data_IF_548740292418
#
_entry.id   IF_548740292418
#
_cell.length_a   1.000
_cell.length_b   1.000
_cell.length_c   1.000
_cell.angle_alpha   90.00
_cell.angle_beta   90.00
_cell.angle_gamma   90.00
#
_symmetry.space_group_name_H-M   'P 1'
#
loop_
_entity.id
_entity.type
_entity.pdbx_description
1 polymer ?
#
# COMPACT_ATOMS: atom_id res chain seq x y z
N UNK A 1 7.85 4.09 -19.27
CA UNK A 1 7.99 4.25 -20.70
C UNK A 1 7.23 4.51 -21.76
N UNK A 2 7.11 5.63 -22.33
CA UNK A 2 6.07 6.66 -22.98
C UNK A 2 5.35 5.63 -24.28
N UNK A 3 6.21 4.91 -24.76
CA UNK A 3 6.24 4.14 -25.75
C UNK A 3 5.83 2.55 -25.83
N UNK A 4 5.34 1.99 -25.42
CA UNK A 4 4.58 0.56 -25.13
C UNK A 4 5.57 -0.74 -24.65
N UNK A 5 6.91 -0.48 -25.37
CA UNK A 5 7.84 -1.79 -25.01
C UNK A 5 8.61 -1.50 -24.12
N UNK A 6 8.19 -2.70 -23.54
CA UNK A 6 8.76 -3.32 -21.73
C UNK A 6 10.47 -3.69 -22.36
N UNK A 7 10.92 -4.08 -21.10
CA UNK A 7 12.54 -4.67 -21.08
C UNK A 7 12.15 -5.88 -21.60
N UNK A 8 11.14 -6.51 -22.05
CA UNK A 8 10.80 -8.45 -21.69
C UNK A 8 10.81 -8.61 -23.37
N UNK A 9 10.12 -7.29 -24.14
CA UNK A 9 9.94 -7.08 -25.60
C UNK A 9 11.17 -6.94 -26.83
N UNK A 10 11.99 -6.01 -25.82
CA UNK A 10 13.11 -5.50 -26.67
C UNK A 10 14.37 -6.74 -26.67
N UNK A 11 14.80 -6.91 -27.77
CA UNK A 11 16.26 -8.05 -27.03
C UNK A 11 17.28 -6.92 -26.20
N UNK A 12 17.88 -8.03 -25.77
CA UNK A 12 18.64 -7.40 -24.09
C UNK A 12 19.97 -6.01 -24.75
N UNK A 13 20.22 -6.28 -26.30
CA UNK A 13 21.58 -5.16 -26.94
C UNK A 13 20.54 -3.74 -26.95
N UNK A 14 19.32 -3.94 -27.26
CA UNK A 14 18.52 -2.64 -27.31
C UNK A 14 17.61 -1.87 -26.13
N UNK A 15 18.15 -2.72 -25.39
CA UNK A 15 17.05 -2.33 -23.80
C UNK A 15 18.59 -1.48 -23.35
N UNK A 16 19.86 -2.01 -23.36
CA UNK A 16 21.51 -1.77 -23.34
C UNK A 16 21.77 -0.13 -23.94
N UNK A 17 21.37 -0.14 -25.13
CA UNK A 17 21.11 0.99 -25.92
C UNK A 17 20.13 1.86 -25.17
N UNK A 18 19.21 1.83 -24.81
CA UNK A 18 18.18 2.96 -24.76
C UNK A 18 18.64 3.37 -23.01
N UNK A 19 19.67 2.29 -22.33
CA UNK A 19 19.92 3.06 -21.24
C UNK A 19 20.95 4.08 -21.08
N UNK A 20 21.65 4.27 -22.28
CA UNK A 20 22.72 4.99 -22.46
C UNK A 20 23.62 4.36 -22.89
N UNK A 21 23.87 3.01 -23.32
CA UNK A 21 25.57 2.64 -22.97
C UNK A 21 25.27 2.14 -24.51
N UNK A 22 26.88 2.50 -25.11
CA UNK A 22 27.22 2.42 -26.67
C UNK A 22 27.32 0.87 -27.00
N UNK A 23 26.75 1.01 -28.45
CA UNK A 23 26.89 -0.78 -28.57
C UNK A 23 28.41 -0.79 -29.33
N UNK A 24 28.96 0.00 -29.42
CA UNK A 24 30.28 -0.16 -29.60
C UNK A 24 31.45 -0.48 -28.85
N UNK A 25 30.91 -0.52 -27.65
CA UNK A 25 31.57 -0.63 -26.28
C UNK A 25 32.14 -1.92 -26.29
N UNK A 26 33.58 -2.19 -26.14
CA UNK A 26 34.32 -3.35 -26.17
C UNK A 26 33.50 -4.20 -25.60
N UNK A 27 33.20 -4.02 -24.36
CA UNK A 27 32.70 -4.99 -23.45
C UNK A 27 31.40 -5.46 -23.74
N UNK A 28 30.73 -4.84 -24.36
CA UNK A 28 29.34 -4.96 -24.93
C UNK A 28 28.85 -6.74 -25.23
N UNK A 29 29.64 -7.19 -25.87
CA UNK A 29 29.47 -9.13 -26.44
C UNK A 29 30.03 -9.64 -25.24
N UNK A 30 30.64 -9.50 -24.32
CA UNK A 30 31.02 -10.22 -23.11
C UNK A 30 29.56 -9.96 -22.30
N UNK A 31 29.28 -8.59 -21.92
CA UNK A 31 28.22 -8.60 -21.46
C UNK A 31 26.83 -9.65 -21.46
N UNK A 32 26.60 -9.13 -22.54
CA UNK A 32 25.47 -9.45 -23.20
C UNK A 32 25.47 -11.44 -23.10
N UNK A 33 26.51 -11.72 -23.85
CA UNK A 33 26.35 -13.56 -23.26
C UNK A 33 26.59 -13.63 -21.83
N UNK A 34 27.48 -13.10 -21.28
CA UNK A 34 27.43 -13.08 -19.37
C UNK A 34 25.78 -12.91 -18.95
N UNK A 35 25.32 -11.98 -19.39
CA UNK A 35 23.62 -11.47 -18.75
C UNK A 35 23.03 -12.42 -19.12
N UNK A 36 22.87 -13.22 -20.36
CA UNK A 36 22.10 -14.38 -21.01
C UNK A 36 22.66 -15.68 -20.50
N UNK A 37 23.48 -16.11 -20.00
CA UNK A 37 24.56 -17.44 -18.83
C UNK A 37 23.95 -17.03 -18.29
N UNK A 38 23.78 -16.10 -17.15
CA UNK A 38 23.26 -16.04 -16.04
C UNK A 38 21.89 -16.02 -15.34
N UNK A 39 21.16 -15.48 -16.06
CA UNK A 39 19.71 -14.77 -16.41
C UNK A 39 18.62 -16.00 -15.94
N UNK A 40 18.21 -15.79 -14.55
CA UNK A 40 17.10 -16.97 -14.17
C UNK A 40 17.47 -17.48 -13.59
N UNK A 41 18.93 -17.64 -13.06
CA UNK A 41 19.56 -18.78 -12.10
C UNK A 41 19.49 -18.01 -10.55
N UNK A 42 19.32 -18.71 -9.48
CA UNK A 42 19.17 -18.29 -7.96
C UNK A 42 19.99 -17.55 -7.74
N UNK A 43 20.11 -16.36 -6.86
CA UNK A 43 21.03 -15.71 -6.11
C UNK A 43 21.03 -16.10 -4.83
N UNK A 44 20.04 -16.51 -4.13
CA UNK A 44 19.88 -17.17 -2.68
C UNK A 44 18.66 -17.27 -2.25
N UNK A 45 18.49 -18.13 -1.09
CA UNK A 45 17.22 -18.17 -0.77
C UNK A 45 16.57 -16.86 0.07
N UNK A 46 15.61 -16.65 -0.75
CA UNK A 46 14.93 -15.26 0.39
C UNK A 46 13.86 -15.90 1.22
N UNK A 47 13.80 -15.37 2.02
CA UNK A 47 12.55 -15.73 3.15
C UNK A 47 11.18 -14.91 2.86
N UNK A 48 10.07 -15.34 2.28
CA UNK A 48 8.85 -15.28 2.43
C UNK A 48 8.15 -14.26 3.38
N UNK A 49 8.80 -12.40 3.31
CA UNK A 49 8.45 -11.84 4.95
C UNK A 49 7.00 -12.28 5.17
N UNK A 50 5.83 -11.97 4.70
CA UNK A 50 4.91 -12.68 5.46
C UNK A 50 4.08 -13.93 4.97
N UNK A 51 4.93 -14.97 4.52
CA UNK A 51 4.72 -16.64 4.41
C UNK A 51 4.21 -17.83 5.77
N UNK A 52 3.67 -18.25 6.17
CA UNK A 52 3.26 -19.09 7.20
C UNK A 52 2.92 -20.43 6.84
N UNK A 53 3.63 -21.37 6.71
CA UNK A 53 2.75 -22.50 6.51
C UNK A 53 2.38 -22.94 7.65
N UNK A 54 1.29 -23.96 7.70
CA UNK A 54 0.92 -24.78 8.76
C UNK A 54 0.50 -26.40 8.19
N UNK A 55 0.98 -27.48 8.60
CA UNK A 55 0.99 -28.85 8.10
C UNK A 55 0.46 -29.15 9.33
N UNK A 56 -0.31 -30.65 8.81
CA UNK A 56 -0.69 -31.70 10.24
C UNK A 56 0.55 -32.25 10.38
N UNK A 57 0.81 -32.75 11.86
CA UNK A 57 2.21 -33.01 12.19
C UNK A 57 3.42 -32.59 11.82
N UNK A 58 4.56 -33.10 12.47
CA UNK A 58 6.31 -32.03 12.24
C UNK A 58 6.41 -31.80 10.53
N UNK A 59 6.49 -30.95 10.89
CA UNK A 59 7.16 -30.29 8.98
C UNK A 59 8.44 -30.80 8.56
N UNK A 60 9.19 -31.00 9.92
CA UNK A 60 10.52 -31.35 9.28
C UNK A 60 10.38 -32.52 9.09
N UNK A 61 9.30 -33.87 9.28
CA UNK A 61 9.33 -34.94 8.58
C UNK A 61 8.89 -35.28 6.90
N UNK A 62 8.70 -34.23 6.28
CA UNK A 62 8.86 -34.54 4.13
C UNK A 62 9.39 -33.04 4.35
N UNK A 63 9.59 -31.71 4.84
CA UNK A 63 10.35 -30.71 4.29
C UNK A 63 11.67 -30.29 5.00
N UNK A 64 12.90 -30.19 4.21
CA UNK A 64 13.57 -29.41 5.12
C UNK A 64 13.56 -28.44 5.44
N UNK A 65 14.47 -28.05 6.92
CA UNK A 65 14.12 -26.67 7.43
C UNK A 65 15.15 -26.03 7.88
N UNK A 66 15.31 -24.74 8.10
CA UNK A 66 16.68 -23.96 7.93
C UNK A 66 16.24 -22.96 9.21
N UNK A 67 17.17 -22.17 9.68
CA UNK A 67 16.99 -21.06 10.77
C UNK A 67 17.51 -20.29 9.20
N UNK A 68 16.04 -19.12 9.84
CA UNK A 68 16.21 -18.02 9.78
C UNK A 68 16.96 -17.08 10.03
N UNK A 69 17.35 -15.86 9.41
CA UNK A 69 18.35 -14.63 9.76
C UNK A 69 17.81 -14.30 11.18
N UNK A 70 16.59 -14.14 11.15
CA UNK A 70 15.87 -13.79 12.30
C UNK A 70 15.77 -14.45 13.64
N UNK A 71 16.38 -14.21 14.54
CA UNK A 71 16.67 -15.41 16.24
C UNK A 71 15.36 -16.20 16.40
N UNK A 72 15.05 -17.07 16.44
CA UNK A 72 14.31 -17.93 17.11
C UNK A 72 12.97 -17.93 15.57
N UNK A 73 13.34 -17.79 14.29
CA UNK A 73 12.35 -18.19 13.11
C UNK A 73 13.12 -19.57 12.58
N UNK A 74 12.29 -20.18 11.49
CA UNK A 74 12.85 -21.37 10.67
C UNK A 74 11.79 -21.42 10.04
N UNK A 75 12.45 -21.48 8.64
CA UNK A 75 11.94 -21.28 7.38
C UNK A 75 12.35 -22.62 6.58
N UNK A 76 11.43 -23.40 5.74
CA UNK A 76 11.25 -24.39 4.64
C UNK A 76 11.93 -24.03 3.74
N UNK A 77 12.67 -25.00 3.05
CA UNK A 77 13.44 -24.49 1.69
C UNK A 77 12.93 -24.69 0.51
N UNK A 78 11.38 -25.38 0.53
CA UNK A 78 10.29 -25.46 -0.44
C UNK A 78 9.82 -24.03 -0.74
N UNK A 79 9.99 -23.78 -2.01
CA UNK A 79 8.64 -22.57 -2.42
C UNK A 79 7.23 -22.99 -2.53
N UNK A 80 6.88 -21.72 -2.95
CA UNK A 80 5.30 -22.05 -2.31
C UNK A 80 4.29 -22.77 -3.26
N UNK A 81 4.90 -22.85 -4.56
CA UNK A 81 4.09 -23.99 -5.32
C UNK A 81 4.23 -25.44 -5.26
N UNK A 82 5.50 -25.83 -4.51
CA UNK A 82 6.20 -26.87 -3.87
C UNK A 82 4.97 -27.32 -3.01
N UNK A 83 5.00 -26.05 -1.78
CA UNK A 83 3.92 -26.46 -0.77
C UNK A 83 2.42 -26.49 -1.16
N UNK A 84 1.96 -26.04 -1.58
CA UNK A 84 0.77 -25.69 -2.47
C UNK A 84 0.34 -27.10 -3.26
N UNK A 85 1.28 -27.42 -4.29
CA UNK A 85 0.94 -29.18 -4.86
C UNK A 85 0.88 -30.24 -3.88
N UNK A 86 1.57 -29.84 -2.78
CA UNK A 86 1.40 -31.04 -1.30
C UNK A 86 0.31 -30.91 -0.46
N UNK A 87 -0.69 -29.74 -0.56
CA UNK A 87 -2.18 -29.09 -0.13
C UNK A 87 -1.11 -28.79 1.28
N UNK A 88 -0.55 -27.67 1.54
CA UNK A 88 0.15 -27.35 2.67
C UNK A 88 -0.96 -26.15 2.93
N UNK A 89 -1.51 -26.24 4.23
CA UNK A 89 -2.21 -24.61 3.62
C UNK A 89 -1.34 -23.57 4.21
N UNK A 90 -1.17 -22.60 3.42
CA UNK A 90 -0.07 -21.55 2.87
C UNK A 90 -1.03 -20.39 3.98
N UNK A 91 -0.94 -19.48 5.11
CA UNK A 91 -1.63 -18.50 5.47
C UNK A 91 -0.16 -16.55 5.05
N UNK A 92 -0.44 -16.23 4.71
CA UNK A 92 -0.03 -14.58 4.23
C UNK A 92 -0.06 -13.62 5.62
N UNK A 93 0.90 -13.29 5.83
CA UNK A 93 0.74 -12.02 7.32
C UNK A 93 1.30 -11.08 6.54
N UNK A 94 0.35 -9.96 6.10
CA UNK A 94 0.82 -8.96 5.56
C UNK A 94 0.87 -8.25 6.29
N UNK A 95 2.07 -6.83 6.68
CA UNK A 95 1.83 -5.91 7.21
C UNK A 95 1.95 -4.27 6.21
N UNK A 96 0.26 -4.43 6.52
CA UNK A 96 0.16 -3.06 5.54
C UNK A 96 -0.13 -1.76 6.86
N UNK A 97 0.99 -0.91 6.17
CA UNK A 97 0.99 0.21 7.01
C UNK A 97 -0.44 1.46 7.37
N UNK A 98 -1.00 0.91 5.86
CA UNK A 98 -2.34 1.76 6.89
C UNK A 98 -3.34 1.36 7.78
N UNK A 99 -3.17 0.19 7.51
CA UNK A 99 -4.14 -0.95 8.87
C UNK A 99 -3.97 -0.03 10.29
N UNK A 100 -2.67 -0.41 10.40
CA UNK A 100 -1.95 0.59 11.74
C UNK A 100 -2.18 2.17 12.13
N UNK A 101 -1.99 2.81 10.78
CA UNK A 101 -2.49 4.16 10.64
C UNK A 101 -3.95 4.17 11.47
N UNK A 102 -5.02 3.52 10.65
CA UNK A 102 -6.46 3.33 10.89
C UNK A 102 -6.51 3.36 12.68
N UNK A 103 -5.69 1.30 12.85
CA UNK A 103 -6.07 1.48 14.24
C UNK A 103 -5.93 2.24 15.30
N UNK A 104 -4.05 3.02 15.26
CA UNK A 104 -4.06 4.11 16.16
C UNK A 104 -5.06 5.18 15.93
N UNK A 105 -5.76 5.28 14.24
CA UNK A 105 -6.52 6.98 14.67
C UNK A 105 -7.75 6.55 15.67
N UNK A 106 -8.44 4.78 15.17
CA UNK A 106 -9.70 4.86 15.86
C UNK A 106 -9.51 4.56 16.99
N UNK A 107 -8.30 4.22 17.98
CA UNK A 107 -8.25 4.23 19.34
C UNK A 107 -7.85 5.62 20.03
N UNK A 108 -7.53 6.86 18.99
CA UNK A 108 -7.55 8.14 19.23
C UNK A 108 -8.45 8.95 19.49
N UNK A 109 -9.64 8.30 18.61
CA UNK A 109 -11.10 8.76 18.64
C UNK A 109 -11.85 7.98 19.55
N UNK A 110 -11.62 6.78 20.25
CA UNK A 110 -12.07 6.07 21.22
C UNK A 110 -11.86 6.42 22.43
N UNK A 111 -10.46 7.18 23.13
CA UNK A 111 -10.00 7.85 23.98
C UNK A 111 -10.22 9.49 23.67
N UNK A 112 -10.89 9.88 22.97
CA UNK A 112 -11.49 11.09 22.75
C UNK A 112 -13.36 11.58 23.22
N UNK A 113 -13.91 9.61 23.47
CA UNK A 113 -15.06 9.65 23.70
C UNK A 113 -15.73 9.58 22.35
N UNK A 114 -15.44 9.93 20.79
CA UNK A 114 -15.53 10.01 19.77
C UNK A 114 -15.59 8.96 19.12
N UNK A 115 -15.66 7.46 19.75
CA UNK A 115 -15.59 5.91 19.32
C UNK A 115 -16.08 5.87 17.06
N UNK A 116 -15.18 5.48 16.47
CA UNK A 116 -15.23 5.06 15.40
C UNK A 116 -15.09 4.16 14.97
N UNK A 117 -15.83 3.46 13.93
CA UNK A 117 -15.92 1.46 13.60
C UNK A 117 -15.49 1.70 12.10
N UNK A 118 -14.33 1.15 12.06
CA UNK A 118 -14.33 0.66 10.31
C UNK A 118 -15.36 0.63 9.61
N UNK A 119 -16.12 -0.72 10.01
CA UNK A 119 -17.19 -2.09 9.51
C UNK A 119 -18.55 -0.31 9.23
N UNK A 120 -18.88 0.24 10.05
CA UNK A 120 -19.54 1.25 10.62
C UNK A 120 -19.54 3.13 9.90
N UNK A 121 -18.60 3.11 9.47
CA UNK A 121 -17.98 4.43 8.55
C UNK A 121 -19.85 4.70 7.15
N UNK A 122 -20.16 5.60 7.19
CA UNK A 122 -21.29 6.21 6.24
C UNK A 122 -20.49 5.87 4.43
N UNK A 123 -20.80 5.17 3.66
CA UNK A 123 -20.34 4.93 2.14
C UNK A 123 -21.10 5.80 1.70
N UNK A 124 -21.47 6.99 1.40
CA UNK A 124 -22.52 8.07 0.69
C UNK A 124 -22.19 9.29 1.63
N UNK A 125 -20.76 9.38 1.75
CA UNK A 125 -20.73 11.07 2.83
C UNK A 125 -19.82 11.87 1.89
N UNK A 126 -20.76 12.39 1.59
CA UNK A 126 -20.34 14.03 0.25
C UNK A 126 -18.83 14.54 0.16
N UNK A 127 -18.36 14.90 1.77
CA UNK A 127 -17.32 15.33 1.96
C UNK A 127 -16.29 14.48 1.72
N UNK A 128 -16.25 13.30 1.67
CA UNK A 128 -15.41 12.28 1.79
C UNK A 128 -15.04 12.08 0.53
N UNK A 129 -16.26 12.12 -0.74
CA UNK A 129 -16.08 12.42 -2.13
C UNK A 129 -15.21 13.82 -2.44
N UNK A 130 -15.93 14.79 -1.61
CA UNK A 130 -15.09 16.12 -2.03
C UNK A 130 -13.60 16.10 -2.13
N UNK A 131 -13.31 15.69 -1.09
CA UNK A 131 -11.64 15.89 -1.13
C UNK A 131 -10.88 14.38 -2.16
N UNK A 132 -11.34 14.01 -2.49
CA UNK A 132 -10.93 12.82 -3.69
C UNK A 132 -11.48 13.73 -4.91
N UNK A 133 -12.40 14.15 -5.05
CA UNK A 133 -12.80 15.06 -6.32
C UNK A 133 -11.68 16.14 -6.43
N UNK A 134 -11.24 16.53 -5.53
CA UNK A 134 -9.96 17.31 -5.28
C UNK A 134 -8.64 17.19 -5.48
N UNK A 135 -8.70 15.72 -5.70
CA UNK A 135 -7.24 15.33 -5.15
C UNK A 135 -6.48 15.87 -3.92
N UNK A 136 -7.01 15.47 -2.94
CA UNK A 136 -6.28 16.54 -1.80
C UNK A 136 -6.35 15.10 -0.79
N UNK A 137 -5.60 13.73 -1.35
CA UNK A 137 -5.39 12.82 -1.10
C UNK A 137 -3.96 12.17 -0.51
N UNK A 138 -2.99 13.20 0.06
CA UNK A 138 -1.92 12.95 0.78
C UNK A 138 -2.40 12.41 2.02
N UNK A 139 -1.35 11.43 2.17
CA UNK A 139 -1.61 10.04 3.46
C UNK A 139 -2.70 9.05 3.03
N UNK A 140 -3.77 9.25 1.89
CA UNK A 140 -4.55 8.38 1.83
C UNK A 140 -4.35 7.27 1.06
N UNK A 141 -4.88 6.08 1.35
CA UNK A 141 -4.59 4.60 1.41
C UNK A 141 -5.03 4.80 -0.29
N UNK A 142 -4.03 4.16 -0.84
CA UNK A 142 -3.61 3.55 -2.30
C UNK A 142 -4.24 4.73 -3.79
N UNK A 143 -4.49 5.90 -3.44
CA UNK A 143 -5.22 7.05 -4.24
C UNK A 143 -4.56 8.24 -3.52
N UNK A 144 -3.22 8.15 -3.73
CA UNK A 144 -2.51 9.16 -2.61
C UNK A 144 -1.00 9.49 -3.74
N UNK A 145 -0.93 8.55 -4.78
CA UNK A 145 0.36 8.70 -6.14
C UNK A 145 -0.35 9.81 -6.92
N UNK A 146 0.83 10.46 -7.75
CA UNK A 146 0.76 11.20 -8.77
C UNK A 146 -0.52 10.82 -9.92
N UNK A 147 -0.35 10.22 -10.47
CA UNK A 147 -0.61 9.03 -11.35
C UNK A 147 -2.55 9.14 -10.42
N UNK A 148 -2.68 8.68 -9.45
CA UNK A 148 -4.08 9.06 -9.04
C UNK A 148 -4.90 9.98 -8.65
N UNK A 149 -3.81 11.02 -8.04
CA UNK A 149 -4.11 12.10 -7.64
C UNK A 149 -4.71 12.97 -9.25
N UNK A 150 -4.00 12.77 -10.44
CA UNK A 150 -4.62 13.57 -11.69
C UNK A 150 -5.72 12.82 -12.12
N UNK A 151 -6.20 11.15 -11.91
CA UNK A 151 -7.61 10.90 -12.43
C UNK A 151 -8.41 11.39 -11.60
N UNK A 152 -8.55 11.28 -10.39
CA UNK A 152 -9.30 11.69 -9.32
C UNK A 152 -10.38 12.97 -9.76
N UNK A 153 -9.67 14.01 -10.34
CA UNK A 153 -10.50 15.26 -10.83
C UNK A 153 -11.38 14.76 -11.93
N UNK A 154 -11.03 14.02 -12.85
CA UNK A 154 -11.53 13.66 -13.78
C UNK A 154 -12.58 12.87 -13.78
N UNK A 155 -12.22 11.78 -12.92
CA UNK A 155 -13.18 10.50 -12.59
C UNK A 155 -14.75 11.07 -12.09
N UNK A 156 -14.32 12.31 -10.76
CA UNK A 156 -14.94 12.46 -9.94
C UNK A 156 -16.15 11.56 -9.34
N UNK A 157 -15.60 10.71 -8.53
CA UNK A 157 -15.62 9.86 -7.32
C UNK A 157 -17.53 10.38 -6.72
N UNK A 158 -18.65 10.00 -6.74
CA UNK A 158 -19.71 10.42 -6.37
C UNK A 158 -20.15 8.82 -5.49
N UNK A 159 -19.84 7.59 -5.58
CA UNK A 159 -20.09 6.54 -4.73
C UNK A 159 -18.79 5.62 -4.53
N UNK A 160 -19.43 4.60 -3.54
CA UNK A 160 -18.47 4.15 -3.15
C UNK A 160 -17.74 2.70 -4.22
N UNK A 161 -18.67 2.68 -4.97
CA UNK A 161 -18.29 1.95 -6.01
C UNK A 161 -17.20 2.77 -7.62
N UNK A 162 -17.27 3.67 -7.14
CA UNK A 162 -16.33 4.77 -7.87
C UNK A 162 -14.38 4.86 -6.94
N UNK A 163 -14.83 4.39 -5.93
CA UNK A 163 -13.58 4.52 -5.07
C UNK A 163 -12.83 3.03 -5.62
N UNK A 164 -13.77 2.30 -5.58
CA UNK A 164 -13.44 0.66 -6.10
C UNK A 164 -13.15 1.08 -7.45
N UNK A 165 -13.47 1.31 -8.71
CA UNK A 165 -12.45 1.46 -10.06
C UNK A 165 -11.62 2.41 -9.64
N UNK A 166 -11.64 3.54 -9.12
CA UNK A 166 -10.36 4.55 -8.85
C UNK A 166 -8.82 3.15 -8.27
N UNK A 167 -9.48 2.63 -7.23
CA UNK A 167 -7.93 1.69 -6.99
C UNK A 167 -7.96 0.49 -8.33
N UNK A 168 -8.71 0.07 -8.71
CA UNK A 168 -8.41 -0.55 -10.17
C UNK A 168 -7.55 0.05 -11.01
N UNK A 169 -7.64 1.62 -11.45
CA UNK A 169 -7.75 2.13 -12.77
C UNK A 169 -6.32 2.44 -13.02
N UNK A 170 -5.72 2.48 -12.43
CA UNK A 170 -4.16 2.96 -12.18
C UNK A 170 -3.10 2.07 -12.13
N UNK A 171 -3.42 1.30 -13.34
CA UNK A 171 -2.56 0.40 -13.55
C UNK A 171 -1.78 -0.02 -14.97
N UNK A 172 -0.61 -0.73 -15.74
CA UNK A 172 -0.21 -0.63 -16.95
C UNK A 172 -0.87 -1.62 -17.48
N UNK A 173 -1.81 -2.15 -17.33
CA UNK A 173 -3.11 -2.83 -18.06
C UNK A 173 -3.93 -2.07 -18.61
N UNK A 174 -4.95 -1.76 -17.93
CA UNK A 174 -6.33 -0.70 -18.28
C UNK A 174 -5.43 0.61 -18.98
N UNK A 175 -3.83 0.68 -18.86
CA UNK A 175 -3.36 2.16 -19.35
C UNK A 175 -3.09 2.04 -21.06
N UNK A 176 -2.41 0.31 -21.38
CA UNK A 176 -1.99 -0.35 -22.36
C UNK A 176 -3.20 -0.84 -22.88
N UNK A 177 -4.24 -1.76 -22.49
CA UNK A 177 -5.62 -1.75 -22.96
C UNK A 177 -6.36 -0.53 -23.45
N UNK A 178 -5.93 0.38 -23.78
CA UNK A 178 -6.88 2.09 -23.83
C UNK A 178 -8.07 1.96 -23.10
N UNK A 179 -8.28 1.42 -21.98
CA UNK A 179 -9.10 1.41 -21.14
C UNK A 179 -9.21 2.85 -20.49
N UNK A 180 -8.40 3.24 -20.03
CA UNK A 180 -8.19 4.36 -18.91
C UNK A 180 -9.52 5.55 -19.67
N UNK A 181 -9.15 6.04 -20.73
CA UNK A 181 -9.39 7.09 -21.55
C UNK A 181 -11.02 6.71 -21.97
N UNK A 182 -11.15 6.04 -22.08
CA UNK A 182 -12.73 5.73 -22.77
C UNK A 182 -13.65 5.84 -21.42
N UNK A 183 -13.10 4.96 -20.16
CA UNK A 183 -13.97 5.18 -18.83
C UNK A 183 -14.05 6.61 -18.73
N UNK A 184 -13.24 7.06 -18.53
CA UNK A 184 -12.81 8.99 -17.97
C UNK A 184 -13.63 9.74 -18.96
N UNK A 185 -13.36 9.12 -20.26
CA UNK A 185 -14.47 10.12 -21.09
C UNK A 185 -15.97 10.06 -21.31
N UNK A 186 -16.55 8.64 -21.17
CA UNK A 186 -17.84 8.37 -20.92
C UNK A 186 -18.22 8.70 -19.39
N UNK A 187 -17.05 8.36 -18.16
CA UNK A 187 -17.67 9.16 -17.11
C UNK A 187 -17.58 10.72 -16.98
N UNK A 188 -17.29 11.38 -17.92
CA UNK A 188 -17.33 12.59 -17.97
C UNK A 188 -18.19 13.11 -19.13
N UNK A 189 -19.16 12.41 -19.58
CA UNK A 189 -19.96 12.98 -20.39
C UNK A 189 -19.40 12.89 -22.18
N UNK A 190 -18.49 12.97 -22.48
CA UNK A 190 -18.02 13.05 -23.86
C UNK A 190 -17.51 12.14 -24.63
N UNK A 191 -18.24 10.84 -24.25
CA UNK A 191 -18.46 9.76 -25.30
C UNK A 191 -19.75 9.03 -24.79
N UNK A 192 -20.74 8.12 -25.63
CA UNK A 192 -21.78 7.31 -25.27
C UNK A 192 -21.21 6.17 -24.57
N UNK A 193 -21.75 5.57 -23.56
CA UNK A 193 -21.61 4.81 -23.00
C UNK A 193 -21.80 3.65 -24.13
N UNK A 194 -20.81 2.89 -24.49
CA UNK A 194 -21.41 1.44 -25.26
C UNK A 194 -20.95 0.55 -24.57
N UNK A 195 -21.52 -1.26 -25.79
CA UNK A 195 -21.13 -2.28 -24.91
C UNK A 195 -20.62 -2.89 -26.46
N UNK A 196 -19.77 -4.34 -26.40
CA UNK A 196 -19.36 -5.07 -27.20
C UNK A 196 -20.81 -5.68 -27.79
N UNK A 197 -21.80 -5.72 -26.96
CA UNK A 197 -22.45 -6.50 -27.12
C UNK A 197 -23.67 -6.09 -25.92
N UNK A 198 -25.63 -6.34 -26.51
CA UNK A 198 -26.50 -5.40 -25.61
C UNK A 198 -26.75 -6.82 -24.36
N UNK A 199 -26.02 -7.67 -24.61
CA UNK A 199 -26.12 -8.74 -23.30
C UNK A 199 -24.78 -8.57 -22.23
N UNK A 200 -23.66 -7.62 -22.51
CA UNK A 200 -22.53 -7.29 -21.75
C UNK A 200 -23.22 -6.23 -20.86
N UNK A 201 -24.32 -5.42 -21.08
CA UNK A 201 -24.77 -4.23 -20.44
C UNK A 201 -25.13 -4.62 -18.43
N UNK A 202 -25.58 -5.77 -18.32
CA UNK A 202 -25.56 -6.18 -16.94
C UNK A 202 -24.27 -6.61 -16.25
N UNK A 203 -22.70 -6.31 -17.32
CA UNK A 203 -21.95 -6.66 -16.45
C UNK A 203 -20.95 -5.62 -16.46
N UNK A 204 -21.21 -4.77 -17.06
CA UNK A 204 -20.28 -3.70 -17.46
C UNK A 204 -21.06 -2.86 -17.54
N UNK A 205 -22.18 -2.57 -17.04
CA UNK A 205 -22.95 -1.29 -16.59
C UNK A 205 -22.07 -0.78 -15.82
N UNK A 206 -21.85 -1.19 -14.43
CA UNK A 206 -21.04 -0.28 -13.61
C UNK A 206 -19.65 0.36 -13.95
N UNK A 207 -19.23 -0.32 -14.53
CA UNK A 207 -17.68 0.43 -15.29
C UNK A 207 -18.29 0.92 -16.41
N UNK A 208 -19.35 1.85 -16.93
CA UNK A 208 -19.33 2.80 -18.61
C UNK A 208 -18.79 1.88 -19.56
N UNK A 209 -19.19 0.16 -19.62
CA UNK A 209 -19.43 -0.17 -20.96
C UNK A 209 -17.46 -0.83 -21.01
N UNK A 210 -17.19 -0.62 -20.13
CA UNK A 210 -15.29 -1.00 -20.00
C UNK A 210 -14.97 -2.02 -19.67
N UNK A 211 -14.11 -2.92 -19.91
CA UNK A 211 -13.84 -4.32 -19.07
C UNK A 211 -12.56 -3.51 -17.82
N UNK A 212 -12.90 -3.71 -16.36
CA UNK A 212 -12.29 -3.27 -15.68
C UNK A 212 -11.71 -4.35 -14.61
N UNK A 213 -12.60 -5.67 -14.44
CA UNK A 213 -12.19 -6.56 -13.34
C UNK A 213 -11.79 -8.23 -14.34
N UNK A 214 -11.47 -9.01 -13.53
CA UNK A 214 -11.13 -10.25 -14.21
C UNK A 214 -12.92 -10.55 -13.76
N UNK A 215 -13.32 -10.58 -12.66
CA UNK A 215 -14.88 -11.44 -13.17
C UNK A 215 -15.76 -10.79 -13.86
N UNK A 216 -15.34 -9.53 -14.46
CA UNK A 216 -15.98 -9.18 -15.84
C UNK A 216 -15.80 -10.07 -17.30
N UNK A 217 -14.22 -10.43 -17.23
CA UNK A 217 -13.84 -10.85 -18.43
C UNK A 217 -14.37 -12.53 -18.03
N UNK A 218 -14.01 -13.30 -16.84
CA UNK A 218 -15.30 -14.69 -17.04
C UNK A 218 -16.24 -14.42 -17.43
N UNK A 219 -16.81 -13.46 -16.79
CA UNK A 219 -18.53 -13.23 -17.41
C UNK A 219 -18.77 -12.93 -18.77
N UNK A 220 -17.77 -12.13 -19.11
CA UNK A 220 -17.49 -12.01 -20.64
C UNK A 220 -17.63 -13.47 -21.56
N UNK A 221 -17.12 -13.81 -21.18
CA UNK A 221 -16.30 -15.16 -21.61
C UNK A 221 -18.24 -16.42 -21.38
N UNK A 222 -18.35 -16.31 -20.36
CA UNK A 222 -19.55 -17.31 -19.99
C UNK A 222 -20.91 -16.96 -21.05
N UNK A 223 -20.99 -15.40 -20.96
CA UNK A 223 -22.24 -15.12 -21.70
C UNK A 223 -21.94 -15.33 -23.55
N UNK A 224 -20.38 -14.70 -23.78
CA UNK A 224 -20.14 -14.72 -25.39
C UNK A 224 -19.80 -16.04 -26.27
N UNK A 225 -19.34 -16.97 -25.27
CA UNK A 225 -18.95 -17.86 -25.81
C UNK A 225 -20.02 -19.31 -24.90
N UNK A 226 -20.43 -19.10 -24.02
CA UNK A 226 -20.42 -20.68 -23.21
C UNK A 226 -19.93 -20.69 -22.92
N UNK A 227 -18.55 -20.51 -22.38
CA UNK A 227 -17.95 -21.46 -21.46
C UNK A 227 -18.74 -21.90 -19.97
N UNK A 228 -18.27 -22.63 -20.11
CA UNK A 228 -18.62 -23.57 -18.76
C UNK A 228 -17.85 -23.33 -17.74
N UNK A 229 -18.69 -22.97 -16.26
CA UNK A 229 -17.44 -23.05 -15.07
C UNK A 229 -16.20 -23.69 -15.23
N UNK A 230 -16.10 -25.01 -15.48
CA UNK A 230 -14.37 -25.39 -15.47
C UNK A 230 -13.71 -24.24 -16.69
N UNK A 231 -14.40 -23.90 -17.84
CA UNK A 231 -13.83 -23.52 -18.60
C UNK A 231 -13.24 -21.64 -18.34
N UNK A 232 -14.56 -21.40 -17.37
CA UNK A 232 -13.80 -20.25 -16.93
C UNK A 232 -13.38 -20.22 -15.79
N UNK A 233 -13.13 -21.22 -15.24
CA UNK A 233 -11.58 -21.12 -14.10
C UNK A 233 -10.41 -21.43 -14.62
N UNK A 234 -10.27 -22.33 -16.21
CA UNK A 234 -9.14 -22.26 -17.09
C UNK A 234 -8.68 -20.86 -17.67
N UNK A 235 -9.59 -20.18 -18.02
CA UNK A 235 -9.94 -18.67 -18.23
C UNK A 235 -8.99 -17.86 -17.07
N UNK A 236 -9.51 -17.85 -16.13
CA UNK A 236 -9.19 -17.68 -14.46
C UNK A 236 -7.66 -17.60 -14.09
N UNK A 237 -7.46 -18.75 -14.34
CA UNK A 237 -5.72 -19.70 -13.97
C UNK A 237 -4.81 -18.81 -15.44
N UNK A 238 -5.30 -19.04 -16.34
CA UNK A 238 -4.71 -18.50 -17.15
C UNK A 238 -4.28 -16.84 -17.46
N UNK A 239 -5.39 -16.04 -17.28
CA UNK A 239 -5.14 -14.44 -16.42
C UNK A 239 -4.58 -14.38 -15.09
N UNK A 240 -4.33 -15.46 -14.36
CA UNK A 240 -3.58 -14.80 -12.84
C UNK A 240 -2.13 -15.26 -13.18
N UNK A 241 -1.49 -15.73 -14.22
CA UNK A 241 -0.25 -16.17 -14.04
C UNK A 241 0.50 -15.42 -14.63
N UNK A 242 1.71 -14.94 -14.23
CA UNK A 242 2.66 -13.85 -15.08
C UNK A 242 3.53 -14.44 -16.24
N UNK A 243 3.30 -15.89 -16.43
CA UNK A 243 4.25 -16.31 -17.29
C UNK A 243 3.88 -17.69 -18.27
N UNK A 244 2.39 -17.13 -18.55
CA UNK A 244 2.05 -18.87 -19.79
C UNK A 244 1.20 -18.39 -20.74
N UNK A 245 2.14 -17.33 -21.57
CA UNK A 245 1.73 -17.15 -23.11
C UNK A 245 1.06 -17.63 -23.80
N UNK A 246 1.81 -18.89 -23.71
CA UNK A 246 1.08 -20.07 -24.23
C UNK A 246 -0.36 -20.67 -23.56
N UNK A 247 -1.00 -20.89 -22.63
CA UNK A 247 -1.87 -20.81 -21.92
C UNK A 247 -2.97 -19.91 -22.14
N UNK A 248 -2.33 -18.61 -22.61
CA UNK A 248 -3.35 -17.46 -22.86
C UNK A 248 -3.64 -17.93 -24.37
N UNK A 249 -2.85 -18.53 -24.97
CA UNK A 249 -3.21 -18.52 -26.96
C UNK A 249 -3.89 -19.18 -26.91
N UNK A 250 -3.96 -20.91 -26.03
CA UNK A 250 -4.90 -21.73 -25.89
C UNK A 250 -5.79 -21.74 -25.48
N UNK A 251 -6.10 -20.99 -24.29
CA UNK A 251 -7.71 -20.49 -24.26
C UNK A 251 -8.16 -19.41 -24.99
N UNK A 252 -7.27 -18.43 -25.62
CA UNK A 252 -7.82 -17.27 -27.03
C UNK A 252 -8.76 -17.91 -27.81
N UNK A 253 -7.75 -19.02 -28.53
CA UNK A 253 -8.00 -19.83 -29.98
C UNK A 253 -9.71 -20.50 -29.75
N UNK A 254 -9.60 -21.08 -28.15
CA UNK A 254 -10.86 -21.82 -27.98
C UNK A 254 -12.08 -20.84 -27.60
N UNK A 255 -11.74 -19.58 -27.41
CA UNK A 255 -12.68 -18.95 -27.21
C UNK A 255 -13.70 -17.68 -28.47
N UNK A 256 -12.31 -17.53 -29.34
CA UNK A 256 -12.49 -17.16 -30.45
C UNK A 256 -13.92 -18.61 -31.04
N UNK A 257 -13.28 -19.38 -31.18
CA UNK A 257 -14.02 -20.58 -31.70
C UNK A 257 -16.02 -20.68 -31.43
N UNK A 258 -15.97 -20.69 -29.95
CA UNK A 258 -16.55 -20.66 -29.08
C UNK A 258 -17.66 -19.44 -29.64
N UNK A 259 -17.41 -18.30 -29.98
CA UNK A 259 -17.63 -17.20 -30.43
C UNK A 259 -18.30 -17.11 -31.65
N UNK A 260 -17.34 -17.77 -32.45
CA UNK A 260 -17.61 -17.87 -33.99
C UNK A 260 -18.72 -18.59 -33.94
N UNK A 261 -18.75 -19.94 -33.94
CA UNK A 261 -20.15 -20.89 -33.68
C UNK A 261 -21.44 -20.43 -33.24
N UNK A 262 -21.39 -18.93 -31.99
CA UNK A 262 -22.85 -18.10 -31.73
C UNK A 262 -23.15 -17.17 -32.69
N UNK A 263 -22.08 -16.86 -33.80
CA UNK A 263 -22.11 -15.50 -35.12
C UNK A 263 -22.41 -14.76 -34.36
N UNK A 264 -21.06 -15.00 -33.20
CA UNK A 264 -20.94 -13.24 -33.10
C UNK A 264 -19.80 -12.91 -34.25
N UNK A 265 -20.16 -11.35 -34.80
CA UNK A 265 -19.62 -10.76 -35.71
C UNK A 265 -18.08 -10.65 -35.46
N UNK A 266 -17.06 -10.74 -36.43
CA UNK A 266 -15.60 -10.85 -36.21
C UNK A 266 -14.77 -9.76 -35.28
N UNK A 267 -15.34 -8.35 -35.53
CA UNK A 267 -14.60 -7.14 -35.08
C UNK A 267 -15.33 -7.05 -34.04
N UNK A 268 -16.04 -7.63 -33.03
CA UNK A 268 -16.66 -7.70 -31.88
C UNK A 268 -15.43 -9.23 -30.97
N UNK A 269 -15.40 -10.10 -31.69
CA UNK A 269 -14.60 -10.77 -31.58
C UNK A 269 -13.21 -10.92 -31.44
N UNK A 270 -12.55 -9.58 -32.28
CA UNK A 270 -11.07 -9.30 -31.79
C UNK A 270 -10.83 -8.21 -30.45
N UNK A 271 -12.27 -7.22 -31.07
CA UNK A 271 -12.32 -6.48 -29.52
C UNK A 271 -12.11 -7.48 -28.41
N UNK A 272 -13.05 -8.38 -27.88
CA UNK A 272 -13.15 -9.08 -26.62
C UNK A 272 -11.56 -9.90 -26.59
N UNK A 273 -10.99 -10.66 -27.54
CA UNK A 273 -10.09 -11.60 -27.31
C UNK A 273 -8.73 -10.01 -27.05
N UNK A 274 -8.50 -9.23 -28.00
CA UNK A 274 -7.73 -8.03 -27.37
C UNK A 274 -7.71 -7.58 -26.16
N UNK A 275 -8.79 -7.28 -25.03
CA UNK A 275 -9.51 -6.86 -24.17
C UNK A 275 -8.85 -8.00 -23.13
N UNK A 276 -9.05 -8.91 -23.08
CA UNK A 276 -9.18 -10.40 -22.47
C UNK A 276 -7.03 -10.20 -22.38
N UNK A 277 -6.87 -10.65 -23.72
CA UNK A 277 -4.81 -10.27 -23.39
C UNK A 277 -4.41 -9.45 -23.14
N UNK A 278 -5.17 -7.95 -22.97
CA UNK A 278 -4.63 -6.95 -22.36
C UNK A 278 -4.72 -7.18 -20.69
N UNK A 279 -5.71 -8.16 -20.39
CA UNK A 279 -6.13 -7.98 -18.94
C UNK A 279 -5.33 -8.94 -18.39
N UNK A 280 -4.39 -10.27 -19.05
CA UNK A 280 -4.19 -11.25 -18.64
C UNK A 280 -3.08 -10.97 -17.92
N UNK A 281 -2.32 -9.61 -18.73
CA UNK A 281 -1.12 -9.31 -17.85
C UNK A 281 -0.88 -8.53 -16.52
N UNK A 282 -2.45 -7.91 -16.29
CA UNK A 282 -2.53 -6.55 -15.50
C UNK A 282 -3.72 -7.11 -14.28
N UNK A 283 -4.69 -7.49 -14.99
CA UNK A 283 -6.04 -7.99 -14.70
C UNK A 283 -6.34 -8.28 -12.89
N UNK A 284 -6.95 -7.14 -12.32
CA UNK A 284 -7.45 -7.21 -10.78
C UNK A 284 -8.72 -7.59 -10.54
N UNK A 285 -8.76 -8.42 -9.12
CA UNK A 285 -9.67 -8.85 -8.73
C UNK A 285 -11.28 -7.69 -8.85
N UNK A 286 -12.30 -7.67 -8.17
CA UNK A 286 -12.83 -6.72 -8.00
C UNK A 286 -13.61 -7.27 -6.73
N UNK A 287 -13.35 -8.14 -6.07
CA UNK A 287 -12.99 -8.39 -5.02
C UNK A 287 -12.02 -8.20 -3.86
N UNK A 288 -11.20 -7.45 -4.13
CA UNK A 288 -9.47 -7.51 -3.79
C UNK A 288 -9.95 -5.58 -3.91
N UNK A 289 -10.42 -5.09 -5.27
CA UNK A 289 -10.25 -3.78 -5.63
C UNK A 289 -11.45 -3.18 -4.46
N UNK A 290 -12.80 -3.98 -4.18
CA UNK A 290 -13.33 -3.63 -2.97
C UNK A 290 -12.72 -3.52 -1.31
N UNK A 291 -12.03 -4.74 -1.29
CA UNK A 291 -11.68 -4.52 -0.04
C UNK A 291 -10.44 -3.59 0.10
N UNK A 292 -9.26 -3.39 -0.67
CA UNK A 292 -8.62 -1.84 -0.49
C UNK A 292 -9.17 -0.41 -0.72
N UNK A 293 -10.49 -0.47 -1.28
CA UNK A 293 -11.96 0.58 -1.71
C UNK A 293 -12.54 0.99 -0.06
N UNK A 294 -12.35 -0.09 0.42
CA UNK A 294 -13.00 0.17 2.02
C UNK A 294 -11.33 1.04 3.15
N UNK A 295 -10.70 0.58 3.01
CA UNK A 295 -9.70 1.21 3.23
C UNK A 295 -9.05 2.78 2.82
N UNK A 296 -8.71 2.68 1.36
CA UNK A 296 -9.06 4.00 0.77
C UNK A 296 -9.88 4.56 1.41
N UNK A 297 -11.57 4.92 1.24
CA UNK A 297 -12.81 5.42 1.58
C UNK A 297 -12.52 5.51 3.09
N UNK A 298 -12.06 4.82 4.17
CA UNK A 298 -12.06 4.97 5.94
C UNK A 298 -11.16 5.95 5.75
N UNK A 299 -9.22 5.55 4.89
CA UNK A 299 -8.70 6.95 5.83
C UNK A 299 -9.29 8.48 4.84
N UNK A 300 -10.04 8.32 3.41
CA UNK A 300 -10.24 9.94 3.41
C UNK A 300 -10.89 10.47 4.09
N UNK A 301 -11.80 9.43 5.23
CA UNK A 301 -13.07 9.67 5.99
C UNK A 301 -12.48 10.09 7.05
N UNK A 302 -11.52 9.51 7.32
CA UNK A 302 -10.77 9.69 8.99
C UNK A 302 -10.06 11.48 8.55
N UNK A 303 -9.55 11.39 7.63
CA UNK A 303 -9.20 12.66 7.16
C UNK A 303 -10.11 14.21 7.38
N UNK A 304 -11.56 13.74 6.51
CA UNK A 304 -12.25 14.54 6.83
C UNK A 304 -12.82 14.83 8.05
N UNK A 305 -13.22 13.63 9.12
CA UNK A 305 -13.91 13.95 10.05
C UNK A 305 -13.17 13.67 11.52
N UNK A 306 -12.04 13.54 10.99
CA UNK A 306 -10.96 12.81 12.61
C UNK A 306 -9.67 13.06 12.08
N UNK A 307 -9.34 14.39 11.44
CA UNK A 307 -7.92 14.87 10.83
C UNK A 307 -7.10 14.68 12.12
N UNK A 308 -7.10 15.25 13.18
CA UNK A 308 -5.66 15.22 14.09
C UNK A 308 -5.95 13.75 14.66
N UNK A 309 -6.50 12.91 14.79
CA UNK A 309 -6.17 11.61 15.02
C UNK A 309 -5.23 10.71 14.08
N UNK A 310 -6.12 11.30 12.70
CA UNK A 310 -5.36 10.87 11.38
C UNK A 310 -4.11 11.18 11.36
N UNK A 311 -3.77 12.12 10.96
CA UNK A 311 -2.49 13.20 11.03
C UNK A 311 -1.25 12.51 12.01
N UNK A 312 -1.90 12.44 13.41
CA UNK A 312 -1.10 12.05 14.40
C UNK A 312 -0.30 10.43 14.48
N UNK A 313 -1.83 10.10 14.14
CA UNK A 313 -1.44 8.27 13.64
C UNK A 313 -0.66 8.27 12.17
N UNK A 314 -0.76 8.74 11.57
CA UNK A 314 -0.16 8.44 10.20
C UNK A 314 1.72 8.85 10.30
N UNK A 315 1.89 9.66 11.13
CA UNK A 315 3.08 9.97 11.94
C UNK A 315 4.04 9.52 12.43
N UNK A 316 2.84 8.74 13.42
CA UNK A 316 3.33 7.86 14.28
C UNK A 316 3.82 6.55 13.71
N UNK A 317 3.41 6.06 12.17
CA UNK A 317 3.49 5.21 11.57
C UNK A 317 4.34 5.47 10.32
N UNK A 318 5.29 6.28 10.40
CA UNK A 318 6.35 6.49 9.93
C UNK A 318 7.68 5.58 9.77
N UNK A 319 8.38 5.01 8.61
CA UNK A 319 8.25 5.76 6.85
C UNK A 319 6.99 4.58 6.11
N UNK A 320 6.22 5.39 5.37
CA UNK A 320 5.23 4.52 4.74
C UNK A 320 4.72 5.62 3.69
N UNK A 321 3.55 5.23 2.87
CA UNK A 321 3.48 6.02 1.68
C UNK A 321 4.44 6.68 0.86
N UNK A 322 3.77 7.58 0.17
CA UNK A 322 4.33 8.52 -0.90
C UNK A 322 5.14 9.85 -0.11
N UNK A 323 4.72 10.25 0.85
CA UNK A 323 5.04 11.85 1.20
C UNK A 323 5.94 11.31 2.62
N UNK A 324 7.09 11.98 2.41
CA UNK A 324 7.50 12.86 3.95
C UNK A 324 6.76 13.64 4.89
N UNK A 325 7.15 13.14 6.23
CA UNK A 325 6.39 13.73 7.40
C UNK A 325 6.53 14.91 7.47
N UNK A 326 7.18 15.97 6.64
CA UNK A 326 7.48 17.47 6.63
C UNK A 326 6.30 17.70 5.70
N UNK A 327 5.68 16.71 4.51
CA UNK A 327 5.05 17.32 3.53
C UNK A 327 3.54 16.88 4.76
N UNK A 328 3.63 15.93 5.21
CA UNK A 328 2.21 15.72 6.06
C UNK A 328 2.08 16.47 6.79
N UNK A 329 2.72 16.94 7.96
CA UNK A 329 2.41 18.26 8.62
C UNK A 329 2.29 19.64 7.52
N UNK A 330 2.49 19.93 6.52
CA UNK A 330 1.83 20.60 5.99
C UNK A 330 0.98 20.51 5.37
N UNK A 331 0.30 19.45 4.61
CA UNK A 331 -1.05 18.99 4.39
C UNK A 331 -1.84 19.15 5.51
N UNK A 332 -1.71 18.50 7.08
CA UNK A 332 -2.36 19.06 7.96
C UNK A 332 -2.49 20.33 8.24
N UNK A 333 -1.65 21.20 8.12
CA UNK A 333 -1.83 22.92 8.38
C UNK A 333 -2.59 23.36 7.25
N UNK A 334 -2.66 22.94 5.90
CA UNK A 334 -3.88 23.30 4.80
C UNK A 334 -4.99 22.95 4.99
N UNK A 335 -5.38 21.64 6.10
CA UNK A 335 -6.78 21.31 6.34
C UNK A 335 -7.45 22.04 7.61
N UNK A 336 -6.36 22.86 8.31
CA UNK A 336 -6.61 23.83 9.23
C UNK A 336 -5.94 23.57 10.74
N UNK A 337 -5.54 22.57 10.93
CA UNK A 337 -4.79 22.00 11.69
C UNK A 337 -3.45 22.29 12.52
N UNK A 338 -3.82 23.37 13.55
CA UNK A 338 -2.47 23.77 14.57
C UNK A 338 -1.73 22.59 15.00
N UNK A 339 -0.24 22.48 14.63
CA UNK A 339 0.32 21.40 14.86
C UNK A 339 1.85 22.18 15.86
N UNK A 340 1.54 21.30 16.72
CA UNK A 340 2.37 22.38 18.10
C UNK A 340 3.88 21.25 17.69
N UNK A 341 4.65 22.13 18.00
CA UNK A 341 5.93 21.43 17.97
C UNK A 341 6.28 20.34 19.04
N UNK A 342 7.62 19.54 18.37
CA UNK A 342 7.87 19.13 19.58
C UNK A 342 8.29 19.86 20.87
N UNK A 343 8.11 19.36 21.84
CA UNK A 343 8.20 20.19 23.16
C UNK A 343 8.87 19.66 24.38
N UNK A 344 10.08 19.51 24.70
CA UNK A 344 10.68 18.28 25.70
C UNK A 344 9.76 18.29 27.39
N UNK A 345 9.12 19.61 27.46
CA UNK A 345 8.33 19.64 28.94
C UNK A 345 7.03 18.82 28.58
N UNK A 346 6.38 18.60 27.23
CA UNK A 346 4.83 18.07 26.43
C UNK A 346 5.10 16.84 25.81
N UNK A 347 5.48 16.70 24.98
CA UNK A 347 5.74 15.79 23.86
C UNK A 347 5.68 14.59 24.93
N UNK A 348 4.82 13.40 23.92
CA UNK A 348 5.36 12.26 24.06
C UNK A 348 6.51 11.63 23.02
N UNK A 349 6.88 10.32 22.73
CA UNK A 349 7.38 9.90 22.11
C UNK A 349 6.44 9.27 20.65
N UNK A 350 5.22 9.50 20.88
CA UNK A 350 4.35 9.23 19.66
C UNK A 350 3.59 10.53 19.68
N UNK A 351 3.41 11.34 18.37
CA UNK A 351 2.46 12.49 18.17
C UNK A 351 1.21 11.77 19.58
N UNK A 352 0.69 13.59 19.59
CA UNK A 352 -0.31 12.93 20.77
C UNK A 352 -1.48 14.18 19.96
N UNK A 353 -3.11 14.07 20.16
CA UNK A 353 -4.21 14.42 19.70
C UNK A 353 -4.44 15.72 21.32
N UNK A 354 -4.32 17.43 21.07
CA UNK A 354 -4.25 17.96 21.89
C UNK A 354 -5.83 18.38 21.89
N UNK A 355 -6.61 18.74 20.97
CA UNK A 355 -7.96 19.30 20.95
C UNK A 355 -8.47 18.83 19.17
N UNK A 356 -9.79 19.42 18.83
CA UNK A 356 -10.33 18.70 17.99
C UNK A 356 -9.20 19.58 16.73
N UNK A 357 -9.14 20.70 16.68
CA UNK A 357 -8.11 21.44 15.46
C UNK A 357 -6.73 21.28 15.91
N UNK A 358 -5.79 20.48 16.92
CA UNK A 358 -4.79 20.33 17.23
C UNK A 358 -4.21 19.22 17.80
N UNK A 359 -2.73 19.15 17.52
CA UNK A 359 -1.93 17.72 17.54
C UNK A 359 -0.55 18.36 17.70
N UNK A 360 0.16 17.60 18.81
CA UNK A 360 1.31 17.69 19.09
C UNK A 360 2.17 16.57 18.43
N UNK A 361 3.20 17.22 18.11
CA UNK A 361 4.58 16.09 17.39
C UNK A 361 5.64 15.28 18.62
N UNK A 362 5.82 14.17 18.09
CA UNK A 362 6.24 13.00 19.13
C UNK A 362 7.79 13.38 19.02
N UNK A 363 8.85 12.42 20.04
CA UNK A 363 10.07 12.32 19.59
C UNK A 363 9.81 11.61 18.52
N UNK A 364 9.20 11.43 18.27
CA UNK A 364 9.80 10.27 17.16
C UNK A 364 9.52 10.55 15.76
N UNK A 365 9.50 11.74 15.24
CA UNK A 365 9.64 12.24 14.63
C UNK A 365 10.89 13.39 14.43
N UNK A 366 11.53 13.08 15.68
CA UNK A 366 13.33 13.90 15.35
C UNK A 366 14.26 13.12 14.82
N UNK A 367 14.96 13.12 14.55
CA UNK A 367 16.13 12.78 13.65
C UNK A 367 17.07 12.44 14.48
N UNK A 368 17.58 11.16 14.88
CA UNK A 368 18.69 10.99 15.67
C UNK A 368 18.25 10.73 17.58
N UNK A 369 17.09 10.86 17.70
CA UNK A 369 16.42 10.32 18.80
C UNK A 369 15.81 9.07 19.14
N UNK A 370 16.38 8.28 19.69
CA UNK A 370 15.89 6.96 20.39
C UNK A 370 14.53 6.88 21.04
N UNK A 371 14.02 5.71 20.87
CA UNK A 371 12.57 5.35 21.50
C UNK A 371 13.20 5.20 23.03
N UNK A 372 14.12 4.42 23.39
CA UNK A 372 14.47 4.29 24.73
C UNK A 372 14.79 5.32 25.76
N UNK A 373 15.66 7.08 24.63
CA UNK A 373 16.02 7.65 25.00
C UNK A 373 14.94 9.12 25.37
N UNK A 374 14.18 9.02 24.63
CA UNK A 374 12.69 9.97 25.09
C UNK A 374 11.74 9.26 26.20
N UNK A 375 11.82 7.66 26.12
CA UNK A 375 10.86 7.05 27.36
C UNK A 375 11.92 7.89 28.88
N UNK A 376 13.09 7.45 28.88
CA UNK A 376 13.69 7.98 29.57
C UNK A 376 13.74 9.48 30.16
N UNK A 377 13.45 10.88 29.09
CA UNK A 377 13.13 11.69 29.48
C UNK A 377 11.57 11.81 29.86
N UNK A 378 10.60 11.07 29.25
CA UNK A 378 9.66 11.05 30.01
C UNK A 378 9.69 10.46 31.23
N UNK A 379 9.98 9.98 31.68
CA UNK A 379 10.05 9.09 33.18
C UNK A 379 10.77 9.99 33.80
N UNK A 380 11.79 10.75 33.41
CA UNK A 380 12.17 11.81 34.75
C UNK A 380 11.58 12.83 34.98
N UNK A 381 10.51 13.50 33.76
CA UNK A 381 9.72 14.39 33.68
C UNK A 381 8.49 13.85 34.62
N UNK A 382 7.90 12.81 34.89
CA UNK A 382 6.99 12.51 35.64
C UNK A 382 7.20 12.21 36.46
N UNK A 383 8.54 12.14 37.36
CA UNK A 383 9.10 11.99 38.82
C UNK A 383 9.09 13.66 39.08
N UNK A 384 9.78 14.45 38.26
CA UNK A 384 10.06 15.84 38.80
C UNK A 384 8.63 16.69 39.24
N UNK A 385 7.92 16.02 37.85
CA UNK A 385 6.41 16.78 37.86
C UNK A 385 5.61 16.15 39.48
N UNK A 386 5.84 15.08 39.78
CA UNK A 386 4.95 14.55 40.89
C UNK A 386 5.87 15.22 42.70
N UNK A 387 6.99 15.57 42.38
CA UNK A 387 7.62 16.13 44.04
C UNK A 387 7.30 17.13 43.66
N UNK A 388 7.05 18.04 43.16
CA UNK A 388 6.79 19.49 42.65
C UNK A 388 5.36 19.51 43.35
N UNK A 389 4.36 18.63 42.54
CA UNK A 389 3.24 18.09 43.70
C UNK A 389 3.04 17.86 44.55
N UNK A 390 3.62 16.76 45.56
CA UNK A 390 3.68 16.64 46.71
C UNK A 390 4.35 17.68 47.67
N UNK A 391 5.21 18.63 46.94
CA UNK A 391 6.01 19.96 48.05
C UNK A 391 4.99 20.96 48.02
N UNK A 392 3.93 21.02 47.71
CA UNK A 392 3.58 22.54 47.52
C UNK A 392 3.97 23.59 47.33
N UNK A 393 5.34 23.65 46.69
CA UNK A 393 6.26 24.63 46.24
C UNK A 393 6.30 25.63 44.77
N UNK A 394 5.44 26.71 45.25
CA UNK A 394 5.55 27.83 44.32
C UNK A 394 6.70 28.01 43.89
N UNK A 395 7.03 28.85 42.40
CA UNK A 395 8.41 28.26 42.13
C UNK A 395 8.46 30.20 42.68
N UNK A 396 9.57 30.20 43.85
CA UNK A 396 10.14 31.52 44.13
C UNK A 396 11.39 30.65 45.42
N UNK A 397 12.21 29.45 44.71
CA UNK A 397 13.44 29.54 45.79
C UNK A 397 14.55 28.95 44.68
N UNK A 398 15.53 29.44 44.07
CA UNK A 398 17.15 29.40 43.80
C UNK A 398 17.96 28.80 44.48
N UNK A 399 17.78 27.10 44.75
CA UNK A 399 18.71 26.40 45.65
C UNK A 399 18.60 24.98 45.26
N UNK A 400 20.17 25.00 44.88
CA UNK A 400 21.02 23.78 44.21
C UNK A 400 20.64 22.17 44.97
N UNK A 401 19.37 22.13 43.56
CA UNK A 401 18.71 20.40 43.48
C UNK A 401 19.97 19.64 42.00
N UNK A 402 21.64 19.10 42.29
CA UNK A 402 21.80 18.53 41.01
C UNK A 402 20.86 16.92 41.47
N UNK A 403 19.89 16.99 40.25
CA UNK A 403 19.09 16.00 39.97
C UNK A 403 17.81 15.88 39.49
N UNK A 404 16.79 17.02 39.61
CA UNK A 404 15.47 16.94 39.44
C UNK A 404 15.30 18.21 38.52
N UNK A 405 16.06 19.18 37.80
CA UNK A 405 16.24 20.27 37.12
C UNK A 405 14.95 20.04 35.59
N UNK A 406 14.29 20.74 35.20
CA UNK A 406 13.50 20.78 33.85
C UNK A 406 14.45 21.14 32.95
N UNK A 407 14.06 19.94 31.97
CA UNK A 407 14.99 20.39 30.35
C UNK A 407 14.50 22.04 29.92
N UNK A 408 15.35 22.49 29.77
CA UNK A 408 15.19 23.52 28.94
C UNK A 408 15.35 23.56 27.25
N UNK A 409 15.82 22.61 26.97
CA UNK A 409 16.05 21.93 25.34
C UNK A 409 16.51 20.75 25.07
N UNK A 410 16.60 20.21 23.50
CA UNK A 410 16.71 18.98 22.87
C UNK A 410 18.25 19.16 23.85
N UNK A 411 18.96 19.87 23.43
CA UNK A 411 20.83 20.32 23.24
C UNK A 411 20.80 19.82 24.77
N UNK A 412 20.06 20.76 25.78
CA UNK A 412 20.20 20.40 27.22
C UNK A 412 20.17 18.69 27.58
N UNK A 413 18.93 18.16 26.90
CA UNK A 413 18.31 16.83 27.34
C UNK A 413 19.86 16.06 26.63
N UNK A 414 20.30 16.03 25.36
CA UNK A 414 21.20 15.54 24.68
C UNK A 414 22.25 15.30 25.41
N UNK A 415 22.96 16.67 26.49
CA UNK A 415 23.56 16.77 26.90
C UNK A 415 24.02 15.96 28.25
N UNK A 416 22.78 16.34 28.68
CA UNK A 416 22.50 15.21 30.29
C UNK A 416 22.48 14.01 29.95
N UNK A 417 22.15 13.83 29.27
CA UNK A 417 22.05 12.02 29.03
C UNK A 417 23.36 11.17 28.58
N UNK A 418 24.12 12.12 27.24
CA UNK A 418 25.85 11.56 27.59
C UNK A 418 26.11 11.99 28.45
N UNK A 419 26.16 12.71 29.53
CA UNK A 419 26.57 12.58 30.78
C UNK A 419 26.38 11.41 31.74
N UNK A 420 24.93 11.39 31.84
CA UNK A 420 24.68 9.80 32.63
C UNK A 420 24.99 8.71 32.08
N UNK A 421 25.41 8.68 30.51
CA UNK A 421 26.13 7.49 30.33
C UNK A 421 27.84 7.27 30.44
N UNK A 422 28.39 8.35 30.70
CA UNK A 422 29.72 8.22 31.43
C UNK A 422 29.54 7.92 33.05
N UNK A 423 28.51 8.40 33.65
CA UNK A 423 28.56 8.42 34.92
C UNK A 423 27.72 6.70 34.90
N UNK A 424 27.51 5.85 34.30
CA UNK A 424 27.10 4.45 34.12
C UNK A 424 27.99 3.76 33.80
N UNK A 425 28.92 3.99 32.53
CA UNK A 425 30.36 3.04 32.13
C UNK A 425 31.54 3.07 33.25
N UNK A 426 31.12 3.89 34.38
CA UNK A 426 31.82 3.31 35.50
C UNK A 426 31.22 2.19 36.21
N UNK A 427 30.57 1.65 36.23
CA UNK A 427 30.10 0.77 37.24
C UNK A 427 30.03 -0.72 35.72
N UNK A 428 30.56 -0.76 34.70
CA UNK A 428 30.50 -2.61 33.79
C UNK A 428 31.92 -1.83 33.36
N UNK A 429 32.73 -2.93 34.26
CA UNK A 429 33.80 -3.44 33.61
C UNK A 429 33.44 -4.54 34.64
N UNK A 430 33.17 -5.67 33.72
CA UNK A 430 33.58 -7.20 33.46
C UNK A 430 32.42 -8.06 32.77
N UNK A 431 32.67 -8.71 32.06
CA UNK A 431 32.24 -9.88 31.30
C UNK A 431 32.23 -9.04 29.59
#
# INVERSE_FOLDING_TARGET
FANGDFPHTLEIESQIEQAGLPKSHPRMPAFVRLYRAIYGLPRHLGQHSGGMIICQNKLSSFVPLENASMTGRVVAQWDKDDCEDLGIVKVDLLGLGMMSVMQDALELCRERGRPLDLAHIPKDDDATFAIMQKADTIGVFQIESRAQMATLPRMKPKCFYDVVIEVAIIRPGPIQGDMVHPYLARRAGREPVTYFDPRLEPVLGRTLGVPLFQEQMLKIAMIMADFSGNEAEELRRALSFHRSEERMQKVSVKLRAAMERKNIAPDKIDKIIQSISSFALYGFPESHAISFAILAYGSAYLKVHRAPEFYASLLNNQPMGFYTPATIVKDAGRHGLKIQPVCVQKSAWRCTVVSDDTFRLGFCVVNGIRQEHAEELIRQRLATASVAAATGQDRSAKGRIRGGEQFHSLDDFKRRVHHSRKISQLHCRSL
#
